data_IF_089168476726
#
_entry.id   IF_089168476726
#
_cell.length_a   1.000
_cell.length_b   1.000
_cell.length_c   1.000
_cell.angle_alpha   90.00
_cell.angle_beta   90.00
_cell.angle_gamma   90.00
#
_symmetry.space_group_name_H-M   'P 1'
#
loop_
_entity.id
_entity.type
_entity.pdbx_description
1 polymer ?
#
# COMPACT_ATOMS: atom_id res chain seq x y z
N UNK A 1 -3.96 -4.12 13.44
CA UNK A 1 -3.25 -5.45 14.23
C UNK A 1 -1.56 -5.55 14.72
N UNK A 2 -1.01 -5.77 15.38
CA UNK A 2 0.83 -5.60 15.53
C UNK A 2 1.04 -6.40 14.44
N UNK A 3 2.07 -6.08 13.91
CA UNK A 3 2.94 -7.17 13.13
C UNK A 3 2.92 -8.91 12.91
N UNK A 4 3.39 -9.32 12.02
CA UNK A 4 3.05 -10.97 12.51
C UNK A 4 4.38 -11.35 13.01
N UNK A 5 4.42 -12.39 13.54
CA UNK A 5 5.33 -12.52 14.73
C UNK A 5 6.07 -13.59 13.45
N UNK A 6 6.11 -14.28 12.81
CA UNK A 6 6.66 -15.02 11.81
C UNK A 6 5.37 -15.12 10.02
N UNK A 7 6.14 -15.97 9.31
CA UNK A 7 5.39 -16.37 8.14
C UNK A 7 4.00 -17.64 8.21
N UNK A 8 4.06 -17.83 9.20
CA UNK A 8 3.02 -19.13 9.41
C UNK A 8 2.04 -18.74 10.05
N UNK A 9 2.34 -17.66 10.74
CA UNK A 9 1.25 -17.67 12.32
C UNK A 9 0.39 -16.05 11.72
N UNK A 10 -1.06 -16.09 11.69
CA UNK A 10 -1.52 -15.06 11.33
C UNK A 10 -2.10 -13.79 12.55
N UNK A 11 -2.45 -12.95 12.60
CA UNK A 11 -2.60 -12.00 13.57
C UNK A 11 -4.16 -11.81 13.38
N UNK A 12 -4.77 -12.14 14.59
CA UNK A 12 -6.48 -12.07 14.24
C UNK A 12 -7.08 -10.53 14.09
N UNK A 13 -7.99 -10.33 13.04
CA UNK A 13 -7.73 -8.45 13.13
C UNK A 13 -9.34 -8.59 12.05
N UNK A 14 -10.35 -7.55 12.19
CA UNK A 14 -11.31 -7.08 11.47
C UNK A 14 -11.33 -6.73 10.02
N UNK A 15 -9.90 -6.04 10.04
CA UNK A 15 -9.07 -5.95 8.55
C UNK A 15 -9.21 -7.67 7.98
N UNK A 16 -8.31 -8.29 8.22
CA UNK A 16 -8.17 -10.13 7.72
C UNK A 16 -9.57 -10.50 7.61
N UNK A 17 -10.28 -10.60 8.52
CA UNK A 17 -11.96 -11.25 8.67
C UNK A 17 -12.76 -10.22 7.14
N UNK A 18 -12.92 -9.26 7.07
CA UNK A 18 -13.49 -8.24 6.30
C UNK A 18 -12.85 -8.99 5.00
N UNK A 19 -11.60 -8.80 3.92
CA UNK A 19 -11.00 -8.99 3.67
C UNK A 19 -11.33 -10.85 3.10
N UNK A 20 -11.34 -11.61 4.11
CA UNK A 20 -11.95 -13.13 3.56
C UNK A 20 -13.24 -13.53 3.31
N UNK A 21 -13.83 -12.39 3.50
CA UNK A 21 -15.72 -12.53 3.57
C UNK A 21 -16.02 -11.60 2.30
N UNK A 22 -15.29 -10.86 1.55
CA UNK A 22 -15.41 -10.37 0.55
C UNK A 22 -14.92 -10.69 -0.52
N UNK A 23 -13.57 -11.30 -0.47
CA UNK A 23 -12.80 -12.21 -1.64
C UNK A 23 -13.69 -13.91 -1.60
N UNK A 24 -14.05 -14.14 -0.57
CA UNK A 24 -14.98 -15.61 -0.52
C UNK A 24 -16.90 -15.05 -1.42
N UNK A 25 -17.36 -13.87 -1.71
CA UNK A 25 -18.29 -14.06 -2.21
C UNK A 25 -18.19 -14.44 -3.39
N UNK A 26 -19.73 -14.55 -3.42
CA UNK A 26 -20.08 -15.61 -5.50
C UNK A 26 -20.18 -13.97 -5.86
N UNK A 27 -19.14 -13.57 -6.49
CA UNK A 27 -19.44 -11.96 -7.22
C UNK A 27 -18.80 -12.37 -8.13
N UNK A 28 -19.05 -11.84 -9.62
CA UNK A 28 -18.47 -11.77 -10.87
C UNK A 28 -17.66 -10.76 -10.93
N UNK A 29 -17.79 -9.82 -10.57
CA UNK A 29 -16.68 -8.49 -10.35
C UNK A 29 -15.34 -8.46 -10.01
N UNK A 30 -14.35 -8.25 -10.65
CA UNK A 30 -13.03 -8.36 -9.63
C UNK A 30 -13.04 -7.35 -8.60
N UNK A 31 -12.19 -7.89 -7.73
CA UNK A 31 -12.08 -7.36 -6.40
C UNK A 31 -10.52 -6.92 -6.16
N UNK A 32 -10.56 -5.66 -6.12
CA UNK A 32 -9.35 -4.82 -5.68
C UNK A 32 -9.18 -4.74 -3.86
N UNK A 33 -8.24 -4.99 -3.31
CA UNK A 33 -7.96 -4.31 -1.98
C UNK A 33 -6.87 -3.86 -2.50
N UNK A 34 -7.00 -2.25 -2.19
CA UNK A 34 -6.24 -0.81 -1.53
C UNK A 34 -5.30 -1.49 -0.36
N UNK A 35 -4.44 -0.98 -0.10
CA UNK A 35 -3.28 -1.44 1.13
C UNK A 35 -2.66 -0.31 1.21
N UNK A 36 -2.38 0.75 1.99
CA UNK A 36 -2.48 1.72 2.18
C UNK A 36 -1.14 2.22 3.33
N UNK A 37 -1.32 0.74 3.88
CA UNK A 37 -0.41 0.70 5.21
C UNK A 37 0.82 -0.71 5.02
N UNK A 38 0.94 -1.50 6.13
CA UNK A 38 1.59 -2.31 5.97
C UNK A 38 0.50 -3.86 5.65
N UNK A 39 1.29 -4.66 4.94
CA UNK A 39 0.49 -6.26 4.56
C UNK A 39 -0.21 -7.02 5.57
N UNK A 40 -0.22 -6.30 6.81
CA UNK A 40 -0.48 -7.37 8.26
C UNK A 40 -2.17 -8.39 7.83
N UNK A 41 -2.86 -7.36 7.82
CA UNK A 41 -4.31 -7.64 7.41
C UNK A 41 -4.42 -9.04 6.15
N UNK A 42 -3.70 -8.50 5.13
CA UNK A 42 -3.84 -9.02 3.84
C UNK A 42 -2.78 -10.32 3.88
N UNK A 43 -1.84 -10.29 4.54
CA UNK A 43 -0.94 -11.76 5.14
C UNK A 43 -1.89 -12.78 5.89
N UNK A 44 -2.47 -12.29 6.83
CA UNK A 44 -3.34 -12.72 7.94
C UNK A 44 -4.49 -13.87 7.42
N UNK A 45 -5.33 -12.83 6.22
CA UNK A 45 -5.99 -13.37 5.59
C UNK A 45 -5.99 -13.84 4.55
N UNK A 46 -4.62 -14.46 3.98
CA UNK A 46 -4.59 -15.04 3.01
C UNK A 46 -3.73 -16.39 3.77
N UNK A 47 -3.23 -16.45 4.97
CA UNK A 47 -2.84 -17.28 5.98
C UNK A 47 -3.70 -18.42 6.62
N UNK A 48 -5.17 -17.67 6.87
CA UNK A 48 -5.92 -18.57 7.29
C UNK A 48 -7.22 -18.95 6.16
N UNK A 49 -7.25 -18.30 4.75
CA UNK A 49 -8.20 -19.03 3.58
C UNK A 49 -7.39 -18.61 2.39
N UNK A 50 -6.36 -19.67 2.01
CA UNK A 50 -5.36 -19.73 0.86
C UNK A 50 -6.32 -19.33 -0.39
N UNK A 51 -7.52 -19.59 -0.44
CA UNK A 51 -8.54 -19.79 -1.26
C UNK A 51 -8.55 -18.40 -1.99
N UNK A 52 -8.13 -17.25 -0.98
CA UNK A 52 -8.50 -15.53 -1.82
C UNK A 52 -7.67 -15.14 -2.58
N UNK A 53 -6.04 -16.01 -2.35
CA UNK A 53 -4.68 -15.68 -3.55
C UNK A 53 -5.48 -15.85 -5.14
N UNK A 54 -6.58 -16.32 -5.70
CA UNK A 54 -7.04 -16.17 -6.77
C UNK A 54 -8.65 -15.49 -7.05
N UNK A 55 -8.81 -14.88 -5.70
CA UNK A 55 -10.15 -14.07 -5.95
C UNK A 55 -9.69 -12.92 -5.98
N UNK A 56 -8.75 -11.90 -5.73
CA UNK A 56 -8.65 -10.86 -5.50
C UNK A 56 -7.41 -10.40 -6.30
N UNK A 57 -7.18 -8.92 -6.62
CA UNK A 57 -5.74 -8.38 -6.80
C UNK A 57 -5.33 -7.53 -5.45
N UNK A 58 -4.16 -6.88 -4.86
CA UNK A 58 -3.84 -6.35 -4.68
C UNK A 58 -3.17 -5.29 -4.89
N UNK A 59 -3.69 -4.48 -4.44
CA UNK A 59 -2.87 -3.02 -4.79
C UNK A 59 -2.31 -2.09 -3.63
N UNK A 60 -0.56 -2.38 -3.59
CA UNK A 60 0.18 -1.59 -2.75
C UNK A 60 0.73 -0.71 -2.59
N UNK A 61 0.69 0.30 -1.95
CA UNK A 61 1.54 1.72 -1.60
C UNK A 61 2.42 1.21 -0.70
N UNK A 62 3.60 0.59 -1.11
CA UNK A 62 4.89 0.24 0.16
C UNK A 62 6.01 -0.49 -1.02
N UNK A 63 6.89 -0.86 0.15
CA UNK A 63 8.10 -1.16 -0.51
C UNK A 63 8.81 0.11 -1.78
N UNK A 64 10.23 -0.43 -1.54
CA UNK A 64 11.57 0.10 -2.19
C UNK A 64 11.66 0.03 -3.70
N UNK A 65 12.15 0.11 -4.94
CA UNK A 65 12.38 0.20 -5.98
C UNK A 65 13.03 -1.62 -6.52
N UNK A 66 12.24 -2.17 -7.49
CA UNK A 66 12.93 -3.39 -7.39
C UNK A 66 14.03 -2.91 -8.50
N UNK A 67 15.16 -3.62 -8.73
CA UNK A 67 15.31 -4.97 -7.99
C UNK A 67 16.30 -5.01 -6.65
N UNK A 68 16.22 -3.46 -6.35
CA UNK A 68 16.77 -3.79 -5.14
C UNK A 68 16.32 -3.73 -3.49
N UNK A 69 15.04 -2.85 -3.42
CA UNK A 69 14.78 -2.90 -2.52
C UNK A 69 15.20 -1.58 -1.03
N UNK A 70 14.92 -1.90 -0.19
CA UNK A 70 15.14 -0.85 0.55
C UNK A 70 14.35 -0.62 1.82
N UNK A 71 15.21 0.40 2.46
CA UNK A 71 13.82 1.03 3.68
C UNK A 71 12.45 1.52 3.44
N UNK A 72 11.59 1.34 3.47
CA UNK A 72 10.21 1.59 3.15
C UNK A 72 9.46 1.69 4.77
N UNK A 73 8.24 2.16 4.68
CA UNK A 73 7.66 2.58 5.96
C UNK A 73 6.90 1.83 6.45
N UNK A 74 5.88 1.31 5.16
CA UNK A 74 4.73 0.11 5.40
C UNK A 74 5.25 -1.29 4.79
N UNK A 75 6.66 -1.37 4.41
CA UNK A 75 7.41 -2.84 4.36
C UNK A 75 7.80 -2.93 5.73
N UNK A 76 8.56 -2.11 6.01
CA UNK A 76 9.10 -1.95 7.52
C UNK A 76 8.52 -1.90 8.80
N UNK A 77 7.25 -2.07 8.66
CA UNK A 77 6.50 -2.12 9.58
C UNK A 77 6.01 -3.37 10.04
N UNK A 78 6.24 -4.67 8.68
CA UNK A 78 5.81 -6.22 8.76
C UNK A 78 6.31 -6.87 7.58
N UNK A 79 7.99 -6.77 7.96
CA UNK A 79 8.86 -8.05 6.61
C UNK A 79 8.32 -8.93 6.53
N UNK A 80 7.49 -9.80 7.88
CA UNK A 80 6.85 -11.15 7.49
C UNK A 80 5.41 -11.00 6.63
N UNK A 81 4.88 -10.28 6.92
CA UNK A 81 3.43 -9.87 6.10
C UNK A 81 3.76 -9.81 4.49
N UNK A 82 4.73 -8.74 3.91
CA UNK A 82 5.18 -8.77 2.85
C UNK A 82 5.97 -10.19 2.11
N UNK A 83 6.37 -10.86 2.55
CA UNK A 83 7.41 -12.35 2.58
C UNK A 83 5.81 -13.01 2.03
N UNK A 84 5.06 -13.55 3.02
CA UNK A 84 3.79 -14.06 2.82
C UNK A 84 2.78 -13.42 1.38
N UNK A 85 2.73 -12.17 1.60
CA UNK A 85 2.53 -12.02 0.59
C UNK A 85 2.84 -12.14 -1.08
N UNK A 86 4.06 -12.02 -1.07
CA UNK A 86 5.13 -12.02 -1.77
C UNK A 86 5.48 -13.31 -2.59
N UNK A 87 5.37 -14.33 -1.16
CA UNK A 87 5.44 -15.68 -1.39
C UNK A 87 3.73 -16.68 -2.03
N UNK A 88 3.10 -16.11 -1.78
CA UNK A 88 1.84 -16.37 -2.70
C UNK A 88 1.66 -16.08 -4.17
N UNK A 89 0.49 -16.88 -4.65
CA UNK A 89 0.45 -17.30 -6.12
C UNK A 89 -0.93 -15.69 -6.05
N UNK A 90 -1.19 -14.89 -5.21
CA UNK A 90 -2.00 -13.71 -5.35
C UNK A 90 -1.98 -12.21 -6.25
N UNK A 91 -1.79 -12.01 -7.39
CA UNK A 91 -2.06 -10.71 -7.86
C UNK A 91 -1.52 -9.51 -7.09
N UNK A 92 -0.30 -8.90 -6.94
CA UNK A 92 -0.15 -7.92 -6.46
C UNK A 92 0.78 -7.02 -7.40
N UNK A 93 -0.18 -5.46 -7.14
CA UNK A 93 0.13 -4.42 -7.78
C UNK A 93 1.09 -3.54 -6.99
N UNK A 94 2.25 -3.56 -7.19
CA UNK A 94 3.17 -2.21 -6.16
C UNK A 94 3.03 -1.12 -6.64
N UNK A 95 3.29 -0.41 -5.71
CA UNK A 95 3.50 1.49 -5.72
C UNK A 95 4.90 1.40 -5.25
N UNK A 96 5.89 1.26 -5.78
CA UNK A 96 6.98 1.49 -4.66
C UNK A 96 7.33 3.42 -4.29
N UNK A 97 8.26 3.67 -3.23
CA UNK A 97 8.57 4.72 -2.78
C UNK A 97 9.04 5.52 -3.64
N UNK A 98 9.67 5.22 -4.85
CA UNK A 98 10.16 6.27 -5.37
C UNK A 98 8.86 6.69 -6.48
N UNK A 99 7.40 6.19 -6.56
CA UNK A 99 6.71 5.98 -7.55
C UNK A 99 5.48 7.06 -7.00
N UNK A 100 5.17 6.46 -5.28
CA UNK A 100 4.80 7.41 -4.83
C UNK A 100 4.90 8.67 -4.12
N UNK A 101 6.53 8.87 -4.32
CA UNK A 101 6.74 9.89 -4.15
C UNK A 101 6.95 11.03 -5.01
N UNK A 102 6.31 10.67 -6.09
CA UNK A 102 5.99 11.45 -7.68
C UNK A 102 4.82 12.39 -7.19
N UNK A 103 4.30 12.29 -6.43
CA UNK A 103 2.71 12.61 -6.22
C UNK A 103 2.72 14.31 -5.41
N UNK A 104 3.65 14.95 -5.60
CA UNK A 104 3.79 16.45 -5.11
C UNK A 104 2.47 17.06 -5.05
N UNK A 105 1.55 17.70 -4.74
CA UNK A 105 0.64 18.74 -4.83
C UNK A 105 0.84 20.19 -4.40
N UNK A 106 0.45 21.50 -4.59
CA UNK A 106 0.93 22.36 -4.24
C UNK A 106 -0.78 22.42 -3.19
N UNK A 107 -0.47 23.00 -2.35
CA UNK A 107 -1.39 23.54 -1.51
C UNK A 107 -2.53 24.71 -1.75
N UNK A 108 -2.01 26.00 -2.90
CA UNK A 108 -3.53 26.47 -3.34
C UNK A 108 -3.72 25.73 -4.07
N UNK A 109 -3.06 24.70 -5.09
CA UNK A 109 -3.94 23.36 -6.18
C UNK A 109 -5.42 23.26 -4.97
N UNK A 110 -5.01 22.33 -3.91
CA UNK A 110 -5.69 21.83 -2.93
C UNK A 110 -6.83 22.39 -2.33
N UNK A 111 -6.37 23.77 -2.26
CA UNK A 111 -7.43 24.78 -1.73
C UNK A 111 -8.08 25.54 -2.89
N UNK A 112 -7.66 25.81 -3.98
CA UNK A 112 -8.77 25.54 -4.88
C UNK A 112 -9.49 24.73 -5.82
N UNK A 113 -9.17 23.13 -5.97
CA UNK A 113 -9.77 21.99 -6.38
C UNK A 113 -10.23 20.89 -5.77
N UNK A 114 -9.73 20.73 -4.17
CA UNK A 114 -10.17 20.05 -2.98
C UNK A 114 -11.07 20.50 -1.91
N UNK A 115 -11.03 21.68 -1.75
CA UNK A 115 -11.54 22.61 -0.27
C UNK A 115 -12.99 22.97 -1.13
N UNK A 116 -13.59 23.17 -2.31
CA UNK A 116 -14.93 23.78 -2.54
C UNK A 116 -15.95 22.42 -2.82
N UNK A 117 -15.27 20.82 -2.82
CA UNK A 117 -16.28 20.44 -3.19
C UNK A 117 -16.74 19.63 -2.02
N UNK A 118 -17.18 20.68 -1.25
CA UNK A 118 -18.36 20.43 -0.62
C UNK A 118 -17.71 20.24 1.00
N UNK A 119 -18.66 19.22 2.04
CA UNK A 119 -17.92 19.24 3.51
C UNK A 119 -16.79 19.07 3.55
N UNK A 120 -17.26 17.49 2.73
CA UNK A 120 -15.64 16.17 2.68
C UNK A 120 -13.84 16.82 2.28
N UNK A 121 -14.41 18.27 0.92
CA UNK A 121 -13.02 18.62 0.59
C UNK A 121 -12.41 19.50 1.10
N UNK A 122 -13.98 20.35 1.75
CA UNK A 122 -13.42 21.17 2.98
C UNK A 122 -12.69 20.69 4.48
N UNK A 123 -12.83 19.60 4.85
CA UNK A 123 -12.49 19.22 5.75
C UNK A 123 -11.14 18.35 5.50
N UNK A 124 -10.76 16.96 4.43
CA UNK A 124 -9.56 17.13 3.94
C UNK A 124 -8.77 18.42 3.85
N UNK A 125 -8.65 19.26 3.23
CA UNK A 125 -7.80 20.15 3.07
C UNK A 125 -7.85 21.17 4.55
N UNK A 126 -8.83 21.21 5.54
CA UNK A 126 -8.43 21.85 6.62
C UNK A 126 -8.00 21.35 7.62
N UNK A 127 -7.80 19.66 7.54
CA UNK A 127 -7.00 18.55 8.39
C UNK A 127 -5.44 18.74 7.88
N UNK A 128 -5.18 18.94 6.46
CA UNK A 128 -3.79 18.76 6.15
C UNK A 128 -3.33 20.39 6.37
N UNK A 129 -3.90 21.37 6.32
CA UNK A 129 -3.27 22.93 6.54
C UNK A 129 -3.31 22.53 8.11
N UNK A 130 -4.45 22.13 9.77
CA UNK A 130 -3.83 21.68 10.58
C UNK A 130 -2.94 21.10 11.24
N UNK A 131 -2.14 19.89 10.34
CA UNK A 131 -1.30 18.96 10.28
C UNK A 131 -0.17 19.80 9.90
N UNK A 132 -0.33 20.38 8.71
CA UNK A 132 1.43 20.98 8.31
C UNK A 132 1.69 22.16 9.47
N UNK A 133 0.93 22.74 10.17
CA UNK A 133 1.77 23.60 11.56
C UNK A 133 2.31 22.87 12.77
N UNK A 134 2.22 21.44 12.93
CA UNK A 134 2.83 20.85 13.83
C UNK A 134 4.08 20.51 13.59
N UNK A 135 4.98 19.99 14.49
CA UNK A 135 6.53 19.73 14.76
C UNK A 135 6.53 18.68 14.34
N UNK A 136 5.70 17.60 14.12
CA UNK A 136 5.65 16.06 13.37
C UNK A 136 5.81 16.39 11.92
N UNK A 137 4.95 16.92 10.97
CA UNK A 137 4.86 17.82 10.03
C UNK A 137 6.21 18.36 9.14
N UNK A 138 6.59 19.13 9.95
CA UNK A 138 7.74 19.25 9.90
C UNK A 138 9.16 18.72 9.20
N UNK A 139 8.69 17.46 10.37
CA UNK A 139 10.37 15.99 10.08
C UNK A 139 9.72 15.30 8.85
N UNK A 140 8.59 15.53 8.50
CA UNK A 140 7.75 14.63 7.28
C UNK A 140 8.66 14.83 6.36
N UNK A 141 9.11 13.71 5.55
CA UNK A 141 9.58 13.91 4.46
C UNK A 141 8.45 14.05 2.92
N UNK A 142 7.35 14.18 3.30
CA UNK A 142 6.48 13.85 2.53
C UNK A 142 6.14 15.70 1.85
N UNK A 143 6.62 16.56 3.22
CA UNK A 143 6.35 18.35 3.42
C UNK A 143 7.65 19.03 2.60
N UNK A 144 7.21 19.39 1.29
CA UNK A 144 8.07 20.18 0.94
C UNK A 144 7.82 21.24 0.72
N UNK A 145 7.74 22.71 1.50
CA UNK A 145 7.35 23.98 1.81
C UNK A 145 5.89 24.08 1.33
N UNK A 146 5.99 24.58 0.18
CA UNK A 146 4.31 24.71 -0.17
C UNK A 146 3.74 23.80 -0.72
N UNK A 147 4.21 22.36 -1.01
CA UNK A 147 3.41 21.41 -1.85
C UNK A 147 3.45 20.26 -0.29
N UNK A 148 2.48 18.98 -0.63
CA UNK A 148 2.32 18.28 -0.15
C UNK A 148 2.79 16.83 -0.71
N UNK A 149 2.83 15.40 -0.67
CA UNK A 149 2.71 14.44 -1.39
C UNK A 149 1.88 13.71 -0.99
N UNK A 150 1.47 13.00 -1.96
CA UNK A 150 -0.34 12.51 -1.53
C UNK A 150 0.14 11.08 -2.24
N UNK A 151 0.66 10.34 -1.30
CA UNK A 151 1.70 9.29 -1.76
C UNK A 151 0.61 8.06 -1.85
N UNK A 152 -0.49 8.17 -1.61
CA UNK A 152 -1.76 6.82 -1.57
C UNK A 152 -2.30 7.17 -2.43
N UNK A 153 -2.08 8.21 -3.07
CA UNK A 153 -3.26 8.27 -4.40
C UNK A 153 -2.67 7.96 -5.63
N UNK A 154 -1.88 7.08 -5.73
CA UNK A 154 -1.53 5.85 -6.85
C UNK A 154 -2.44 4.41 -6.81
N UNK A 155 -2.36 4.42 -5.47
CA UNK A 155 -3.54 3.34 -5.32
C UNK A 155 -5.07 3.40 -5.99
N UNK A 156 -5.90 3.94 -5.88
CA UNK A 156 -6.99 4.48 -6.52
C UNK A 156 -6.97 4.98 -7.56
N UNK A 157 -5.96 5.49 -8.27
CA UNK A 157 -5.18 6.33 -9.14
C UNK A 157 -5.02 5.16 -10.73
N UNK A 158 -4.68 3.68 -10.12
CA UNK A 158 -4.30 2.65 -10.85
C UNK A 158 -5.62 2.20 -11.33
N UNK A 159 -6.80 2.08 -10.77
CA UNK A 159 -8.40 1.79 -11.11
C UNK A 159 -8.76 2.78 -11.97
N UNK A 160 -8.24 3.67 -11.96
CA UNK A 160 -9.29 5.18 -12.02
C UNK A 160 -8.97 6.12 -13.92
N UNK A 161 -7.54 5.48 -13.78
CA UNK A 161 -6.52 5.82 -15.06
C UNK A 161 -5.36 4.82 -15.25
N UNK A 162 -5.77 3.67 -15.18
CA UNK A 162 -4.57 2.94 -15.35
C UNK A 162 -3.78 3.17 -16.64
N UNK A 163 -4.61 3.43 -18.04
CA UNK A 163 -3.79 3.84 -18.91
C UNK A 163 -2.64 5.47 -18.89
N UNK A 164 -2.47 5.57 -17.71
CA UNK A 164 -1.19 7.21 -17.41
C UNK A 164 -0.47 6.57 -16.29
N UNK A 165 -0.58 5.19 -16.18
CA UNK A 165 0.48 4.54 -15.53
C UNK A 165 1.61 3.46 -16.19
N UNK A 166 2.61 3.48 -15.92
CA UNK A 166 3.72 2.23 -16.46
C UNK A 166 4.05 1.22 -15.81
N UNK A 167 3.70 0.36 -16.12
CA UNK A 167 4.00 -1.01 -15.33
C UNK A 167 5.15 -2.54 -16.25
N UNK A 168 5.28 -2.95 -15.21
CA UNK A 168 6.60 -4.16 -15.84
C UNK A 168 6.05 -5.12 -14.43
N UNK A 169 6.04 -6.79 -15.30
CA UNK A 169 5.51 -8.19 -14.32
C UNK A 169 7.44 -8.16 -14.00
N UNK A 170 7.09 -8.47 -12.60
CA UNK A 170 8.73 -9.16 -12.04
C UNK A 170 8.92 -10.09 -11.23
N UNK A 171 9.49 -10.89 -11.20
CA UNK A 171 9.50 -12.26 -10.28
C UNK A 171 9.20 -11.42 -8.02
N UNK A 172 8.27 -11.78 -7.75
CA UNK A 172 8.49 -11.32 -6.63
C UNK A 172 9.15 -11.77 -5.71
N UNK A 173 10.34 -10.57 -4.52
CA UNK A 173 11.17 -11.07 -4.54
C UNK A 173 11.40 -11.37 -2.72
N UNK A 174 12.24 -12.35 -2.41
CA UNK A 174 11.95 -12.70 -1.00
C UNK A 174 12.62 -11.26 -0.18
N UNK A 175 12.03 -10.57 0.66
CA UNK A 175 12.36 -9.48 1.70
C UNK A 175 13.15 -9.49 2.78
N UNK A 176 14.45 -9.31 2.82
CA UNK A 176 15.11 -9.50 3.90
C UNK A 176 15.03 -8.70 5.54
N UNK A 177 15.79 -9.00 6.34
CA UNK A 177 15.59 -7.83 7.53
C UNK A 177 16.06 -6.47 7.51
N UNK A 178 17.07 -6.00 6.37
CA UNK A 178 17.00 -4.77 6.15
C UNK A 178 16.55 -4.29 5.02
N UNK A 179 15.49 -4.98 4.64
CA UNK A 179 14.29 -4.75 3.57
C UNK A 179 14.99 -4.46 2.13
N UNK A 180 16.06 -5.15 2.08
CA UNK A 180 16.30 -5.38 0.83
C UNK A 180 15.94 -6.37 -0.13
N UNK A 181 15.96 -6.71 -1.53
CA UNK A 181 15.40 -7.36 -2.24
C UNK A 181 15.93 -8.95 -2.48
N UNK A 182 15.57 -9.74 -2.54
CA UNK A 182 16.85 -11.17 -2.70
C UNK A 182 15.83 -11.92 -3.87
N UNK A 183 17.05 -12.35 -4.75
CA UNK A 183 16.10 -13.60 -5.62
C UNK A 183 15.21 -14.94 -4.60
N UNK A 184 14.14 -15.18 -4.79
CA UNK A 184 14.19 -16.39 -4.26
C UNK A 184 14.57 -17.67 -5.07
N UNK A 185 15.66 -17.95 -3.97
CA UNK A 185 16.58 -19.12 -4.76
C UNK A 185 15.00 -20.27 -5.12
N UNK A 186 14.70 -20.72 -5.87
CA UNK A 186 13.96 -21.77 -6.38
C UNK A 186 15.02 -22.87 -5.68
N UNK A 187 14.99 -22.96 -4.64
CA UNK A 187 15.92 -24.86 -3.92
C UNK A 187 14.36 -25.97 -4.51
N UNK A 188 15.10 -26.17 -5.68
CA UNK A 188 14.21 -27.55 -6.54
C UNK A 188 14.21 -28.52 -5.59
#
# INVERSE_FOLDING_TARGET
PPALPDAATPVPSEGAKLIIREAMKEDTRPLFVLLLGPLTDLASAYLQEPRIAGRLTAIWIGGAPYPVGGPEFNLGNDVNAVNVVFGSTMPVWQVPKNVYEMMPVSMAELEYRVRPQGAVGRYLFDQLVAYSQTPESRASAFRTGESWVLGDNPAPGLLLYEHRFQFDWVPAPYVTADQTYAAIGRNR
#
